data_IF_073831652590
#
_entry.id   IF_073831652590
#
_cell.length_a   1.000
_cell.length_b   1.000
_cell.length_c   1.000
_cell.angle_alpha   90.00
_cell.angle_beta   90.00
_cell.angle_gamma   90.00
#
_symmetry.space_group_name_H-M   'P 1'
#
loop_
_entity.id
_entity.type
_entity.pdbx_description
1 polymer ?
#
# COMPACT_ATOMS: atom_id res chain seq x y z
N UNK A 1 4.55 12.76 -1.57
CA UNK A 1 4.23 13.28 -2.87
C UNK A 1 2.82 13.26 -3.18
N UNK A 2 2.10 12.22 -2.58
CA UNK A 2 0.55 11.89 -3.12
C UNK A 2 -0.41 12.22 -2.21
N UNK A 3 -0.29 12.91 -1.47
CA UNK A 3 -0.43 14.24 -0.33
C UNK A 3 -0.46 15.84 -1.25
N UNK A 4 0.45 15.78 -1.55
CA UNK A 4 0.48 17.44 -1.87
C UNK A 4 -0.04 17.71 -3.32
N UNK A 5 0.62 16.48 -3.83
CA UNK A 5 0.86 16.59 -5.59
C UNK A 5 -0.07 15.37 -6.28
N UNK A 6 -1.32 15.47 -5.68
CA UNK A 6 -1.77 13.79 -6.17
C UNK A 6 -2.22 13.38 -7.52
N UNK A 7 -2.57 14.65 -8.41
CA UNK A 7 -2.41 15.16 -10.23
C UNK A 7 -1.43 15.09 -10.77
N UNK A 8 -0.46 15.02 -10.12
CA UNK A 8 1.23 14.86 -10.64
C UNK A 8 1.53 12.92 -10.56
N UNK A 9 1.39 13.12 -9.02
CA UNK A 9 1.68 11.42 -9.00
C UNK A 9 0.75 10.52 -9.75
N UNK A 10 -0.80 10.39 -10.09
CA UNK A 10 -0.94 9.83 -10.87
C UNK A 10 -0.84 9.77 -12.21
N UNK A 11 -0.56 10.70 -12.48
CA UNK A 11 -0.08 10.93 -13.90
C UNK A 11 1.31 10.07 -14.31
N UNK A 12 2.09 10.39 -13.07
CA UNK A 12 3.76 9.60 -12.58
C UNK A 12 3.35 8.08 -12.88
N UNK A 13 1.97 7.47 -12.21
CA UNK A 13 1.86 6.22 -12.20
C UNK A 13 1.16 5.79 -13.63
N UNK A 14 0.93 6.98 -14.64
CA UNK A 14 0.14 6.46 -15.68
C UNK A 14 -1.12 6.18 -15.93
N UNK A 15 -2.05 6.97 -15.60
CA UNK A 15 -3.55 6.98 -15.19
C UNK A 15 -3.24 7.74 -16.29
N UNK A 16 -4.74 7.66 -16.87
CA UNK A 16 -4.96 8.55 -18.07
C UNK A 16 -5.70 9.34 -17.33
N UNK A 17 -5.31 11.42 -17.62
CA UNK A 17 -6.06 12.12 -17.44
C UNK A 17 -7.91 12.57 -17.23
N UNK A 18 -8.26 11.84 -17.84
CA UNK A 18 -9.91 11.80 -18.16
C UNK A 18 -10.20 11.48 -16.29
N UNK A 19 -9.41 10.17 -15.96
CA UNK A 19 -9.66 10.08 -14.38
C UNK A 19 -9.37 10.65 -13.41
N UNK A 20 -8.06 11.81 -13.62
CA UNK A 20 -7.98 12.67 -12.50
C UNK A 20 -8.97 13.85 -11.90
N UNK A 21 -10.16 13.54 -11.42
CA UNK A 21 -11.30 13.68 -11.09
C UNK A 21 -10.84 13.86 -9.28
N UNK A 22 -12.03 14.30 -8.78
CA UNK A 22 -11.84 14.99 -7.09
C UNK A 22 -11.59 14.01 -6.51
N UNK A 23 -12.83 12.62 -6.34
CA UNK A 23 -11.93 11.13 -5.52
C UNK A 23 -11.29 10.86 -5.67
N UNK A 24 -10.91 10.91 -6.88
CA UNK A 24 -9.32 10.38 -7.55
C UNK A 24 -8.10 11.59 -6.81
N UNK A 25 -8.28 12.18 -6.39
CA UNK A 25 -7.09 13.18 -5.94
C UNK A 25 -7.37 12.88 -4.54
N UNK A 26 -8.65 12.71 -3.63
CA UNK A 26 -8.82 12.30 -2.45
C UNK A 26 -8.49 10.70 -2.15
N UNK A 27 -8.69 10.14 -3.02
CA UNK A 27 -8.14 8.81 -2.51
C UNK A 27 -6.50 8.85 -2.62
N UNK A 28 -6.01 9.68 -3.33
CA UNK A 28 -4.28 9.66 -3.61
C UNK A 28 -3.92 10.14 -2.14
N UNK A 29 -4.46 11.50 -1.44
CA UNK A 29 -4.14 11.85 -0.20
C UNK A 29 -4.19 10.96 0.99
N UNK A 30 -5.34 10.09 1.08
CA UNK A 30 -5.66 9.16 1.63
C UNK A 30 -4.96 8.37 1.79
N UNK A 31 -4.45 7.89 0.33
CA UNK A 31 -3.20 6.70 0.40
C UNK A 31 -2.06 7.45 1.14
N UNK A 32 -1.41 8.79 0.93
CA UNK A 32 -0.46 9.10 1.33
C UNK A 32 -0.47 9.46 2.71
N UNK A 33 -1.72 9.51 3.25
CA UNK A 33 -1.81 9.97 5.12
C UNK A 33 -1.88 8.52 5.44
N UNK A 34 -2.14 7.43 5.05
CA UNK A 34 -2.12 5.68 5.50
C UNK A 34 -0.63 5.37 5.65
N UNK A 35 0.20 6.12 4.59
CA UNK A 35 2.07 5.72 4.80
C UNK A 35 2.61 6.63 6.15
N UNK A 36 1.77 7.80 6.13
CA UNK A 36 2.65 8.52 7.29
C UNK A 36 1.85 7.79 8.74
N UNK A 37 0.68 7.55 8.69
CA UNK A 37 0.11 6.96 9.94
C UNK A 37 0.82 5.34 10.12
N UNK A 38 1.44 4.49 9.11
CA UNK A 38 1.86 3.49 9.49
C UNK A 38 3.34 3.71 10.28
N UNK A 39 3.99 4.63 9.09
CA UNK A 39 5.02 5.13 9.65
C UNK A 39 5.20 5.27 11.30
N UNK A 40 4.35 5.96 11.84
CA UNK A 40 4.05 7.08 13.26
C UNK A 40 3.76 5.53 14.31
N UNK A 41 3.20 4.44 13.44
CA UNK A 41 2.69 2.99 14.51
C UNK A 41 3.62 2.49 14.73
N UNK A 42 4.52 2.02 13.72
CA UNK A 42 5.80 1.19 13.52
C UNK A 42 6.90 1.98 14.25
N UNK A 43 6.97 3.34 14.22
CA UNK A 43 7.90 4.01 15.30
C UNK A 43 7.55 3.62 16.35
N UNK A 44 6.25 3.79 16.71
CA UNK A 44 5.95 3.64 18.38
C UNK A 44 5.68 2.33 18.78
N UNK A 45 5.94 1.01 17.81
CA UNK A 45 5.75 -0.37 18.32
C UNK A 45 7.23 -0.36 17.99
N UNK A 46 7.71 -0.36 17.96
CA UNK A 46 9.80 -0.26 17.52
C UNK A 46 10.11 -1.33 18.97
N UNK A 47 9.83 -1.16 19.78
CA UNK A 47 10.16 -1.70 21.52
C UNK A 47 9.55 -3.29 21.43
N UNK A 48 8.30 -3.43 20.77
CA UNK A 48 7.50 -4.44 20.85
C UNK A 48 7.57 -5.07 19.74
N UNK A 49 8.02 -6.33 19.86
CA UNK A 49 8.39 -7.20 18.50
C UNK A 49 6.60 -7.60 18.08
N UNK A 50 6.08 -8.46 18.84
CA UNK A 50 4.34 -8.77 19.05
C UNK A 50 3.52 -7.68 18.16
N UNK A 51 3.87 -6.27 18.71
CA UNK A 51 2.96 -5.52 18.30
C UNK A 51 3.50 -5.34 16.78
N UNK A 52 4.96 -5.14 16.46
CA UNK A 52 5.56 -5.20 15.19
C UNK A 52 4.93 -6.32 14.33
N UNK A 53 5.04 -7.53 14.62
CA UNK A 53 4.43 -8.65 13.76
C UNK A 53 2.96 -8.50 13.57
N UNK A 54 1.58 -8.01 14.29
CA UNK A 54 0.71 -7.85 14.15
C UNK A 54 0.08 -6.63 12.99
N UNK A 55 1.11 -5.48 13.50
CA UNK A 55 0.39 -4.29 12.26
C UNK A 55 1.64 -4.98 11.14
N UNK A 56 2.46 -5.90 11.33
CA UNK A 56 2.72 -6.25 9.66
C UNK A 56 1.88 -7.39 9.07
N UNK A 57 0.82 -7.68 9.60
CA UNK A 57 0.14 -8.90 9.35
C UNK A 57 -1.00 -8.03 8.55
N UNK A 58 -1.71 -7.62 9.22
CA UNK A 58 -2.69 -5.98 8.65
C UNK A 58 -2.24 -5.27 7.67
N UNK A 59 -1.21 -5.19 7.72
CA UNK A 59 -0.55 -4.45 6.43
C UNK A 59 -0.41 -5.07 5.33
N UNK A 60 0.36 -6.29 5.23
CA UNK A 60 -0.49 -7.64 4.08
C UNK A 60 -1.38 -7.85 3.87
N UNK A 61 -2.30 -7.66 4.51
CA UNK A 61 -3.97 -7.94 4.38
C UNK A 61 -4.54 -6.90 3.68
N UNK A 62 -4.00 -5.21 3.77
CA UNK A 62 -4.39 -3.81 3.37
C UNK A 62 -3.55 -3.93 1.82
N UNK A 63 -2.55 -4.03 1.96
CA UNK A 63 -1.74 -4.14 0.28
C UNK A 63 -2.18 -5.41 -0.60
N UNK A 64 -2.87 -6.51 -0.01
CA UNK A 64 -2.67 -8.09 -0.75
C UNK A 64 -4.51 -7.15 -0.98
N UNK A 65 -5.11 -6.66 -0.70
CA UNK A 65 -6.55 -5.92 -0.86
C UNK A 65 -6.56 -5.02 -1.91
N UNK A 66 -5.56 -3.85 -1.75
CA UNK A 66 -4.95 -3.13 -2.90
C UNK A 66 -4.43 -3.67 -4.19
N UNK A 67 -3.82 -4.84 -4.04
CA UNK A 67 -3.58 -5.84 -5.13
C UNK A 67 -4.48 -6.39 -5.88
N UNK A 68 -5.48 -6.68 -4.82
CA UNK A 68 -6.44 -7.39 -5.87
C UNK A 68 -7.87 -6.50 -6.59
N UNK A 69 -7.83 -5.26 -6.04
CA UNK A 69 -8.01 -4.20 -6.60
C UNK A 69 -7.64 -3.72 -8.50
N UNK A 70 -6.53 -3.77 -7.95
CA UNK A 70 -5.57 -3.01 -9.48
C UNK A 70 -5.95 -3.83 -10.09
N UNK A 71 -5.59 -6.14 -9.89
CA UNK A 71 -5.80 -6.91 -10.81
C UNK A 71 -7.05 -7.04 -11.15
N UNK A 72 -8.30 -6.59 -10.18
CA UNK A 72 -9.23 -6.40 -10.82
C UNK A 72 -9.76 -5.54 -12.15
N UNK A 73 -9.02 -4.50 -11.75
CA UNK A 73 -9.12 -3.23 -12.84
C UNK A 73 -8.61 -3.53 -14.05
N UNK A 74 -7.43 -4.43 -13.68
CA UNK A 74 -6.88 -4.76 -14.91
C UNK A 74 -7.42 -6.04 -16.10
N UNK A 75 -7.86 -6.67 -15.38
CA UNK A 75 -9.17 -8.01 -15.56
C UNK A 75 -10.48 -7.04 -16.57
N UNK A 76 -10.96 -6.26 -15.90
CA UNK A 76 -11.98 -5.99 -16.47
C UNK A 76 -11.85 -4.32 -17.48
N UNK A 77 -10.69 -4.51 -17.91
CA UNK A 77 -9.94 -3.54 -18.78
C UNK A 77 -10.84 -2.25 -18.54
N UNK A 78 -10.97 -1.41 -17.18
CA UNK A 78 -11.36 -0.16 -17.39
C UNK A 78 -10.38 1.02 -18.05
N UNK A 79 -9.56 0.92 -19.17
CA UNK A 79 -8.95 1.83 -19.55
C UNK A 79 -7.57 2.46 -18.46
N UNK A 80 -7.29 1.99 -16.91
CA UNK A 80 -6.50 2.62 -16.48
C UNK A 80 -5.21 1.20 -16.34
N UNK A 81 -5.38 0.30 -17.27
CA UNK A 81 -3.94 -0.53 -17.12
C UNK A 81 -2.79 -0.43 -16.81
N UNK A 82 -2.79 0.43 -17.51
CA UNK A 82 -0.87 1.15 -17.23
C UNK A 82 -0.67 1.64 -16.02
N UNK A 83 -1.85 2.28 -15.55
CA UNK A 83 -1.61 3.09 -13.72
C UNK A 83 -1.94 2.03 -12.99
N UNK A 84 -2.93 1.01 -13.52
CA UNK A 84 -3.04 -0.21 -12.48
C UNK A 84 -2.08 -1.39 -12.28
N UNK A 85 -0.91 -1.18 -13.20
CA UNK A 85 0.39 -2.14 -13.84
C UNK A 85 1.39 -1.81 -12.73
N UNK A 86 1.88 -0.22 -12.86
CA UNK A 86 2.91 0.90 -12.14
C UNK A 86 2.58 0.07 -10.78
N UNK A 87 0.96 0.71 -10.38
CA UNK A 87 0.67 0.30 -8.91
C UNK A 87 0.70 -0.61 -8.00
N UNK A 88 0.45 -1.88 -9.14
CA UNK A 88 0.51 -3.21 -8.49
C UNK A 88 1.93 -3.48 -7.89
N UNK A 89 3.10 -2.68 -8.54
CA UNK A 89 4.72 -3.31 -8.49
C UNK A 89 4.62 -2.72 -6.96
N UNK A 90 4.17 -2.07 -6.23
CA UNK A 90 4.38 -1.52 -4.90
C UNK A 90 3.42 -2.37 -3.94
N UNK A 91 2.12 -2.71 -4.38
CA UNK A 91 0.89 -3.10 -3.51
C UNK A 91 1.27 -4.91 -3.70
N UNK A 92 2.09 -5.49 -4.43
CA UNK A 92 2.51 -6.91 -4.29
C UNK A 92 3.78 -6.66 -3.46
N UNK A 93 4.67 -5.84 -3.53
CA UNK A 93 5.70 -5.78 -3.08
C UNK A 93 5.71 -5.68 -1.68
N UNK A 94 4.94 -4.57 -1.12
CA UNK A 94 4.71 -4.05 0.33
C UNK A 94 4.59 -5.47 0.79
N UNK A 95 2.83 -6.20 0.34
CA UNK A 95 2.58 -6.92 0.84
C UNK A 95 3.25 -8.07 1.21
N UNK A 96 4.07 -8.41 0.42
CA UNK A 96 5.35 -9.65 0.56
C UNK A 96 6.25 -9.29 1.74
N UNK A 97 6.67 -8.07 1.70
CA UNK A 97 7.69 -7.36 2.58
C UNK A 97 7.30 -7.52 3.42
N UNK A 98 5.82 -7.25 3.76
CA UNK A 98 5.14 -7.12 5.60
C UNK A 98 5.31 -8.58 5.72
N UNK A 99 4.57 -9.70 5.09
CA UNK A 99 4.53 -10.99 5.65
C UNK A 99 5.95 -11.74 5.90
N UNK A 100 6.83 -11.17 5.22
CA UNK A 100 8.11 -12.23 5.52
C UNK A 100 8.68 -11.08 6.92
N UNK A 101 8.24 -10.00 7.49
CA UNK A 101 8.41 -8.78 8.65
C UNK A 101 7.73 -10.03 9.38
N UNK A 102 6.59 -9.90 9.74
CA UNK A 102 5.71 -10.81 10.58
C UNK A 102 6.38 -12.39 10.73
N UNK A 103 6.61 -13.01 9.56
CA UNK A 103 7.03 -14.33 9.78
C UNK A 103 8.49 -14.32 10.52
N UNK A 104 9.21 -12.95 10.54
CA UNK A 104 10.93 -13.47 10.43
C UNK A 104 10.60 -13.19 12.16
N UNK A 105 9.72 -11.82 12.72
CA UNK A 105 9.75 -11.71 14.27
C UNK A 105 9.13 -12.71 15.12
N UNK A 106 7.08 -13.03 14.19
CA UNK A 106 7.09 -14.46 15.33
C UNK A 106 8.09 -15.61 15.35
N UNK A 107 8.91 -16.00 14.93
CA UNK A 107 10.10 -16.74 14.69
C UNK A 107 10.91 -16.70 15.68
N UNK A 108 11.39 -15.19 15.93
CA UNK A 108 12.22 -14.32 16.54
C UNK A 108 12.07 -14.74 18.04
N UNK A 109 10.40 -14.39 18.33
CA UNK A 109 10.24 -14.46 19.51
C UNK A 109 9.41 -15.96 19.89
N UNK A 110 9.55 -16.78 19.45
CA UNK A 110 9.08 -18.14 19.98
C UNK A 110 10.10 -18.91 19.83
N UNK A 111 11.59 -18.29 19.68
CA UNK A 111 12.85 -18.89 20.00
C UNK A 111 13.35 -18.85 21.55
N UNK A 112 12.78 -17.57 22.04
CA UNK A 112 13.17 -17.43 23.54
C UNK A 112 12.08 -17.86 24.27
#
# INVERSE_FOLDING_TARGET
MAIVLPGQFSRLLGFPAAHDNATARVMGRLFGIRDIALGVQVWHAAENPTRIAELASHNAMVDAGDAAILVGAIVTRKGIARGAMSSLAPAVSGCIAWILLSRRIAKADGAR
#
